data_IF_317822868353
#
_entry.id   IF_317822868353
#
_cell.length_a   1.000
_cell.length_b   1.000
_cell.length_c   1.000
_cell.angle_alpha   90.00
_cell.angle_beta   90.00
_cell.angle_gamma   90.00
#
_symmetry.space_group_name_H-M   'P 1'
#
loop_
_entity.id
_entity.type
_entity.pdbx_description
1 polymer ?
#
# COMPACT_ATOMS: atom_id res chain seq x y z
N UNK A 1 -23.79 7.68 -4.33
CA UNK A 1 -22.87 7.30 -3.62
C UNK A 1 -21.96 6.82 -4.42
N UNK A 2 -22.23 6.32 -5.25
CA UNK A 2 -21.31 5.81 -6.55
C UNK A 2 -20.70 7.01 -7.39
N UNK A 3 -21.86 8.08 -7.56
CA UNK A 3 -22.00 9.19 -8.50
C UNK A 3 -20.66 10.24 -7.27
N UNK A 4 -20.41 10.27 -6.43
CA UNK A 4 -19.02 11.04 -5.43
C UNK A 4 -17.79 10.31 -5.85
N UNK A 5 -17.52 9.22 -5.71
CA UNK A 5 -16.09 8.82 -6.26
C UNK A 5 -16.19 8.90 -7.94
N UNK A 6 -17.55 8.60 -8.18
CA UNK A 6 -16.87 8.90 -10.06
C UNK A 6 -17.09 10.37 -10.45
N UNK A 7 -17.12 11.55 -9.14
CA UNK A 7 -17.01 13.01 -9.29
C UNK A 7 -15.98 12.99 -9.08
N UNK A 8 -14.90 12.80 -7.80
CA UNK A 8 -13.92 12.77 -7.43
C UNK A 8 -12.96 12.49 -8.40
N UNK A 9 -13.19 11.06 -8.96
CA UNK A 9 -12.21 10.51 -9.46
C UNK A 9 -12.09 11.13 -10.96
N UNK A 10 -12.94 12.36 -11.70
CA UNK A 10 -13.01 12.92 -12.64
C UNK A 10 -12.40 14.24 -12.51
N UNK A 11 -12.56 14.64 -11.20
CA UNK A 11 -11.91 15.87 -10.79
C UNK A 11 -10.06 15.58 -10.93
N UNK A 12 -10.10 14.35 -10.05
CA UNK A 12 -8.14 13.96 -10.06
C UNK A 12 -7.96 13.91 -11.51
N UNK A 13 -8.23 13.09 -12.82
CA UNK A 13 -8.15 12.94 -13.61
C UNK A 13 -7.73 14.56 -14.47
N UNK A 14 -8.62 15.08 -14.38
CA UNK A 14 -8.80 16.71 -14.98
C UNK A 14 -7.31 17.28 -14.36
N UNK A 15 -7.04 17.48 -13.29
CA UNK A 15 -5.94 17.47 -12.13
C UNK A 15 -4.36 17.06 -12.69
N UNK A 16 -4.42 15.75 -12.91
CA UNK A 16 -2.99 14.81 -13.47
C UNK A 16 -3.40 15.16 -14.81
N UNK A 17 -3.85 15.34 -16.12
CA UNK A 17 -3.89 15.58 -17.63
C UNK A 17 -3.64 16.98 -17.55
N UNK A 18 -3.88 17.72 -16.83
CA UNK A 18 -3.05 19.87 -16.49
C UNK A 18 -1.72 19.78 -15.91
N UNK A 19 -1.90 18.68 -14.88
CA UNK A 19 0.16 18.47 -13.98
C UNK A 19 0.61 17.85 -15.10
N UNK A 20 0.26 16.76 -16.45
CA UNK A 20 0.99 16.39 -17.30
C UNK A 20 1.37 17.04 -18.48
N UNK A 21 0.28 17.98 -18.71
CA UNK A 21 0.39 18.98 -20.02
C UNK A 21 1.97 19.80 -19.53
N UNK A 22 1.88 20.44 -18.54
CA UNK A 22 2.87 21.45 -18.12
C UNK A 22 4.04 20.48 -18.09
N UNK A 23 5.15 20.89 -18.91
CA UNK A 23 6.62 20.71 -18.84
C UNK A 23 6.97 21.15 -17.45
N UNK A 24 7.61 20.37 -16.84
CA UNK A 24 7.93 20.46 -15.33
C UNK A 24 7.71 21.43 -14.64
N UNK A 25 6.58 21.70 -13.57
CA UNK A 25 6.62 22.67 -12.61
C UNK A 25 7.87 22.95 -12.08
N UNK A 26 8.10 24.34 -12.44
CA UNK A 26 9.45 25.15 -11.65
C UNK A 26 8.71 26.14 -10.54
N UNK A 27 9.49 25.87 -9.18
CA UNK A 27 8.60 26.52 -8.04
C UNK A 27 6.90 26.47 -7.65
N UNK A 28 6.55 27.52 -8.66
CA UNK A 28 5.24 27.75 -7.77
C UNK A 28 3.94 27.01 -7.81
N UNK A 29 4.04 26.03 -8.75
CA UNK A 29 3.20 25.20 -8.86
C UNK A 29 2.91 24.07 -8.45
N UNK A 30 4.43 23.13 -7.71
CA UNK A 30 4.14 22.28 -6.68
C UNK A 30 3.28 22.60 -5.78
N UNK A 31 3.18 23.47 -4.99
CA UNK A 31 2.78 24.21 -3.69
C UNK A 31 1.07 24.01 -3.90
N UNK A 32 0.47 24.71 -4.88
CA UNK A 32 -0.65 24.71 -5.41
C UNK A 32 -1.51 23.06 -5.66
N UNK A 33 -0.35 22.02 -6.46
CA UNK A 33 -1.06 20.90 -7.17
C UNK A 33 -0.81 19.89 -5.19
N UNK A 34 0.04 20.43 -4.67
CA UNK A 34 0.12 19.67 -2.87
C UNK A 34 -1.59 19.67 -2.46
N UNK A 35 -1.67 21.26 -2.55
CA UNK A 35 -3.01 22.00 -1.50
C UNK A 35 -4.77 21.30 -2.06
N UNK A 36 -4.21 20.62 -3.64
CA UNK A 36 -5.35 20.13 -4.31
C UNK A 36 -5.44 18.69 -4.27
N UNK A 37 -4.26 18.06 -4.09
CA UNK A 37 -4.14 16.63 -3.43
C UNK A 37 -4.70 16.59 -2.09
N UNK A 38 -4.69 17.82 -1.45
CA UNK A 38 -5.00 17.57 0.12
C UNK A 38 -6.12 17.75 0.44
N UNK A 39 -6.93 18.60 -0.53
CA UNK A 39 -8.56 18.35 -0.96
C UNK A 39 -9.13 17.35 -1.27
N UNK A 40 -8.66 16.74 -2.22
CA UNK A 40 -9.21 15.29 -3.01
C UNK A 40 -9.18 14.41 -1.70
N UNK A 41 -7.97 14.06 -1.11
CA UNK A 41 -7.94 13.06 0.26
C UNK A 41 -9.44 13.79 0.96
N UNK A 42 -8.88 15.00 1.84
CA UNK A 42 -10.33 14.85 2.47
C UNK A 42 -11.65 14.46 2.11
N UNK A 43 -12.39 15.16 0.87
CA UNK A 43 -13.13 14.43 -0.16
C UNK A 43 -12.99 13.21 -0.12
N UNK A 44 -11.91 12.82 -0.14
CA UNK A 44 -12.02 10.76 0.07
C UNK A 44 -11.99 10.23 0.88
N UNK A 45 -11.73 11.03 2.12
CA UNK A 45 -12.44 9.91 3.87
C UNK A 45 -13.83 10.44 4.10
N UNK A 46 -13.90 11.87 3.48
CA UNK A 46 -15.51 12.13 4.11
C UNK A 46 -16.69 11.04 2.64
N UNK A 47 -15.91 10.72 1.70
CA UNK A 47 -16.80 9.75 0.90
C UNK A 47 -16.65 8.34 1.43
N UNK A 48 -15.68 8.13 1.86
CA UNK A 48 -15.25 6.55 2.75
C UNK A 48 -16.09 6.45 4.54
N UNK A 49 -16.73 7.35 4.96
CA UNK A 49 -17.55 7.63 6.09
C UNK A 49 -19.11 7.22 5.98
N UNK A 50 -18.93 7.61 4.66
CA UNK A 50 -20.89 7.05 4.35
C UNK A 50 -21.15 6.35 3.37
N UNK A 51 -19.91 5.36 2.86
CA UNK A 51 -19.43 4.24 2.05
C UNK A 51 -19.37 2.55 2.60
N UNK A 52 -20.24 2.64 3.57
CA UNK A 52 -20.43 1.25 4.54
C UNK A 52 -19.87 -0.53 3.10
N UNK A 53 -20.62 0.00 1.95
CA UNK A 53 -20.02 -1.07 1.03
C UNK A 53 -18.96 -1.39 0.23
N UNK A 54 -17.73 -0.41 0.27
CA UNK A 54 -16.84 -0.22 -0.35
C UNK A 54 -16.92 -0.37 -1.75
N UNK A 55 -17.69 1.03 -2.14
CA UNK A 55 -17.89 1.03 -3.74
C UNK A 55 -16.47 0.81 -4.94
N UNK A 56 -16.60 0.02 -5.84
CA UNK A 56 -15.60 0.17 -6.98
C UNK A 56 -14.87 1.09 -7.19
N UNK A 57 -15.36 2.70 -7.37
CA UNK A 57 -15.12 3.82 -7.49
C UNK A 57 -13.74 4.22 -6.17
N UNK A 58 -13.98 3.94 -5.67
CA UNK A 58 -12.87 4.24 -4.28
C UNK A 58 -11.45 3.79 -4.98
N UNK A 59 -11.25 2.72 -5.43
CA UNK A 59 -10.33 2.09 -5.99
C UNK A 59 -9.55 3.15 -6.87
N UNK A 60 -10.44 3.19 -7.91
CA UNK A 60 -9.77 4.30 -8.74
C UNK A 60 -9.59 5.54 -8.56
N UNK A 61 -10.41 5.95 -7.50
CA UNK A 61 -9.83 7.38 -6.80
C UNK A 61 -8.23 7.23 -6.47
N UNK A 62 -8.15 6.32 -5.55
CA UNK A 62 -7.17 5.91 -4.79
C UNK A 62 -5.88 5.96 -5.65
N UNK A 63 -5.81 4.97 -7.20
CA UNK A 63 -4.87 5.07 -7.76
C UNK A 63 -4.80 6.41 -8.66
N UNK A 64 -5.57 7.34 -8.94
CA UNK A 64 -5.62 8.59 -9.58
C UNK A 64 -4.78 9.47 -8.77
N UNK A 65 -5.07 9.30 -7.30
CA UNK A 65 -4.57 9.99 -6.31
C UNK A 65 -3.05 10.12 -6.15
N UNK A 66 -2.70 8.57 -6.25
CA UNK A 66 -1.36 8.34 -6.20
C UNK A 66 -0.58 8.68 -7.70
N UNK A 67 -0.96 8.90 -8.83
CA UNK A 67 -0.62 9.14 -9.94
C UNK A 67 -0.07 10.62 -9.50
N UNK A 68 -1.07 11.55 -9.05
CA UNK A 68 -1.04 12.72 -8.90
C UNK A 68 0.05 13.59 -8.25
N UNK A 69 0.38 12.41 -6.88
CA UNK A 69 1.38 12.38 -5.94
C UNK A 69 2.67 12.02 -6.72
N UNK A 70 2.60 11.00 -7.36
CA UNK A 70 4.24 10.81 -8.04
C UNK A 70 4.43 11.77 -9.07
N UNK A 71 3.52 12.55 -9.79
CA UNK A 71 3.51 14.02 -10.64
C UNK A 71 4.00 14.85 -9.79
N UNK A 72 3.35 14.87 -8.67
CA UNK A 72 3.97 16.34 -7.63
C UNK A 72 5.09 16.41 -7.06
N UNK A 73 5.38 14.58 -6.75
CA UNK A 73 6.77 14.31 -6.09
C UNK A 73 8.08 14.07 -7.30
N UNK A 74 7.41 14.01 -8.37
CA UNK A 74 8.61 13.60 -9.24
C UNK A 74 10.42 14.41 -9.61
N UNK A 75 10.29 14.53 -8.30
CA UNK A 75 12.06 14.92 -8.07
C UNK A 75 12.06 14.85 -6.54
N UNK A 76 11.74 14.14 -5.67
CA UNK A 76 11.85 13.36 -4.34
C UNK A 76 12.99 12.34 -4.69
N UNK A 77 14.29 13.22 -5.05
CA UNK A 77 15.32 11.80 -4.73
C UNK A 77 14.74 10.83 -3.93
N UNK A 78 14.66 9.38 -5.05
CA UNK A 78 14.80 8.35 -4.37
C UNK A 78 15.83 8.52 -3.79
N UNK A 79 15.78 7.86 -2.46
CA UNK A 79 16.96 7.37 -1.95
C UNK A 79 17.69 5.96 -2.98
N UNK A 80 18.89 7.04 -3.20
CA UNK A 80 19.49 6.50 -4.56
C UNK A 80 19.22 4.75 -3.65
N UNK A 81 18.63 3.74 -4.81
CA UNK A 81 18.73 1.90 -4.76
C UNK A 81 20.21 2.31 -4.34
N UNK A 82 20.74 1.72 -2.91
CA UNK A 82 22.37 1.79 -2.95
C UNK A 82 22.39 0.18 -3.77
N UNK A 83 23.43 0.58 -4.47
CA UNK A 83 23.83 -0.68 -5.34
C UNK A 83 23.88 -1.69 -3.95
N UNK A 84 23.89 -2.88 -4.40
CA UNK A 84 24.29 -4.19 -4.11
C UNK A 84 24.76 -4.32 -2.27
N UNK A 85 24.08 -3.60 -1.39
CA UNK A 85 24.80 -3.27 -0.77
C UNK A 85 23.36 -3.36 0.77
N UNK A 86 24.86 -3.88 1.32
CA UNK A 86 24.37 -4.86 3.07
C UNK A 86 22.95 -4.65 3.63
N UNK A 87 21.64 -5.05 2.95
CA UNK A 87 20.57 -5.57 3.22
C UNK A 87 20.75 -5.91 4.59
N UNK A 88 22.09 -6.85 5.20
CA UNK A 88 21.76 -7.31 6.47
C UNK A 88 21.93 -6.00 7.49
N UNK A 89 22.18 -4.94 7.19
CA UNK A 89 22.42 -4.39 8.14
C UNK A 89 20.91 -3.51 8.23
N UNK A 90 20.46 -3.19 7.24
CA UNK A 90 19.22 -2.23 7.20
C UNK A 90 18.15 -3.37 8.55
N UNK A 91 18.31 -4.71 7.74
CA UNK A 91 17.31 -5.97 8.92
C UNK A 91 17.38 -5.60 10.02
N UNK A 92 18.71 -5.26 10.46
CA UNK A 92 19.19 -5.45 11.80
C UNK A 92 18.78 -4.23 12.82
N UNK A 93 18.66 -2.79 11.75
CA UNK A 93 17.84 -1.65 12.83
C UNK A 93 16.51 -1.92 12.88
N UNK A 94 15.91 -3.01 12.14
CA UNK A 94 14.15 -2.71 12.16
C UNK A 94 13.90 -4.27 12.86
N UNK A 95 14.72 -4.59 13.81
CA UNK A 95 14.44 -5.84 15.07
C UNK A 95 13.53 -4.75 16.13
N UNK A 96 12.68 -6.07 16.24
CA UNK A 96 12.17 -5.65 17.87
C UNK A 96 11.07 -4.30 17.72
N UNK A 97 10.61 -3.90 16.54
CA UNK A 97 9.82 -2.40 16.02
C UNK A 97 8.00 -2.90 16.35
N UNK A 98 7.94 -1.85 16.09
CA UNK A 98 6.19 -1.68 16.50
C UNK A 98 5.87 -1.35 15.10
N UNK A 99 5.12 -2.43 14.30
CA UNK A 99 5.28 -1.71 12.97
C UNK A 99 3.57 -1.27 12.74
N UNK A 100 3.64 -0.41 12.07
CA UNK A 100 1.86 0.21 12.20
C UNK A 100 0.99 0.35 11.04
N UNK A 101 -0.37 -0.17 10.62
CA UNK A 101 -0.45 0.50 9.17
C UNK A 101 -2.00 1.06 9.47
N UNK A 102 -2.76 0.88 8.24
CA UNK A 102 -4.44 0.82 8.80
C UNK A 102 -5.44 0.32 9.03
N UNK A 103 -6.09 0.23 9.80
CA UNK A 103 -7.51 -0.23 10.24
C UNK A 103 -7.72 -1.02 9.11
N UNK A 104 -8.17 -2.27 9.13
CA UNK A 104 -9.45 -3.18 8.38
C UNK A 104 -8.03 -3.26 7.73
N UNK A 105 -7.07 -4.27 7.50
CA UNK A 105 -5.84 -4.81 6.52
C UNK A 105 -6.64 -5.09 5.54
N UNK A 106 -6.23 -5.26 4.25
CA UNK A 106 -6.11 -6.08 3.09
C UNK A 106 -5.26 -6.85 2.90
N UNK A 107 -5.31 -7.47 1.50
CA UNK A 107 -4.59 -8.14 0.96
C UNK A 107 -2.82 -8.01 0.85
N UNK A 108 -2.48 -6.77 0.38
CA UNK A 108 -0.87 -5.81 0.50
C UNK A 108 -0.97 -6.22 2.08
N UNK A 109 -1.48 -5.40 2.91
CA UNK A 109 -1.53 -5.22 4.25
C UNK A 109 -1.16 -6.54 5.26
N UNK A 110 -1.71 -7.69 4.75
CA UNK A 110 -1.69 -9.07 5.42
C UNK A 110 -0.50 -9.60 4.79
N UNK A 111 -0.24 -9.90 3.53
CA UNK A 111 1.31 -10.00 2.97
C UNK A 111 2.71 -9.75 3.55
N UNK A 112 2.36 -7.83 3.55
CA UNK A 112 3.29 -7.08 4.15
C UNK A 112 4.04 -7.59 5.72
N UNK A 113 2.93 -7.61 6.71
CA UNK A 113 2.65 -8.25 7.94
C UNK A 113 3.41 -9.64 7.75
N UNK A 114 3.28 -10.55 7.20
CA UNK A 114 3.35 -11.67 6.97
C UNK A 114 5.00 -11.44 6.66
N UNK A 115 5.83 -10.95 5.61
CA UNK A 115 7.10 -10.83 5.17
C UNK A 115 7.69 -9.98 5.97
N UNK A 116 7.02 -8.88 7.13
CA UNK A 116 7.86 -8.59 7.71
C UNK A 116 8.20 -9.21 9.38
N UNK A 117 7.02 -10.10 9.56
CA UNK A 117 6.95 -11.02 10.77
C UNK A 117 8.33 -12.36 10.21
N UNK A 118 8.00 -12.89 8.77
CA UNK A 118 8.87 -14.33 8.89
C UNK A 118 10.41 -13.60 8.22
N UNK A 119 10.88 -12.63 7.56
CA UNK A 119 12.08 -11.76 6.72
C UNK A 119 12.62 -11.08 7.09
N UNK A 120 12.28 -9.63 8.06
CA UNK A 120 12.32 -8.95 8.17
C UNK A 120 12.88 -8.46 10.05
N UNK A 121 11.80 -8.23 10.75
CA UNK A 121 11.42 -8.34 12.02
C UNK A 121 10.46 -9.62 12.86
N UNK A 122 11.63 -10.75 13.30
CA UNK A 122 10.63 -11.73 14.21
C UNK A 122 9.90 -11.27 15.27
N UNK A 123 10.01 -10.49 16.00
CA UNK A 123 10.41 -9.65 17.08
C UNK A 123 8.77 -8.88 16.77
N UNK A 124 8.67 -8.41 15.72
CA UNK A 124 7.99 -7.41 15.18
C UNK A 124 6.79 -7.11 15.93
N UNK A 125 6.16 -6.02 16.42
CA UNK A 125 5.03 -6.11 16.96
C UNK A 125 4.24 -4.85 15.92
N UNK A 126 2.53 -5.31 15.92
CA UNK A 126 1.83 -4.70 14.58
C UNK A 126 0.60 -4.16 15.75
N UNK A 127 0.06 -3.26 15.58
CA UNK A 127 -0.98 -1.57 15.54
C UNK A 127 -1.69 -1.30 14.75
N UNK A 128 -2.57 -0.51 14.85
CA UNK A 128 -3.07 0.14 13.95
C UNK A 128 -3.33 1.33 14.22
N UNK A 129 -2.96 2.79 13.25
CA UNK A 129 -3.73 3.94 12.75
C UNK A 129 -4.28 4.17 12.21
N UNK A 130 -4.94 5.43 11.84
CA UNK A 130 -6.07 5.47 10.93
C UNK A 130 -5.29 7.20 9.46
N UNK A 131 -4.24 7.10 9.89
CA UNK A 131 -3.52 7.77 9.22
C UNK A 131 -1.93 8.04 10.00
N UNK A 132 -0.82 8.61 9.22
CA UNK A 132 0.38 8.93 9.56
C UNK A 132 0.36 9.41 10.52
N UNK A 133 -0.30 10.83 10.84
CA UNK A 133 -0.60 11.46 12.18
C UNK A 133 -0.80 10.90 13.58
N UNK A 134 -0.84 10.12 13.30
CA UNK A 134 -1.46 9.54 14.75
C UNK A 134 -0.76 7.89 14.68
N UNK A 135 0.57 7.42 13.99
CA UNK A 135 1.96 6.85 14.46
C UNK A 135 2.84 7.20 15.58
N UNK A 136 2.68 6.45 16.90
CA UNK A 136 3.54 6.77 17.72
C UNK A 136 4.89 7.18 17.21
N UNK A 137 5.87 8.13 17.66
CA UNK A 137 6.95 8.29 17.31
C UNK A 137 8.09 7.15 16.50
N UNK A 138 8.22 5.95 18.01
CA UNK A 138 8.47 4.74 17.54
C UNK A 138 8.08 4.00 17.12
N UNK A 139 7.13 4.16 16.29
CA UNK A 139 6.40 3.38 15.11
C UNK A 139 6.89 3.15 13.87
N UNK A 140 7.00 2.40 13.31
CA UNK A 140 7.10 2.11 11.71
C UNK A 140 6.29 2.07 10.91
N UNK A 141 5.48 2.84 10.10
CA UNK A 141 4.37 3.03 9.47
C UNK A 141 4.99 2.37 8.28
N UNK A 142 3.91 1.78 7.70
CA UNK A 142 3.61 0.54 6.53
C UNK A 142 2.46 0.76 5.64
N UNK A 143 2.49 0.74 4.59
CA UNK A 143 0.96 0.41 3.83
C UNK A 143 -0.04 1.51 4.12
N UNK A 144 0.91 2.78 4.02
CA UNK A 144 0.34 3.88 4.55
C UNK A 144 0.75 5.39 3.56
N UNK A 145 -0.29 5.98 3.48
CA UNK A 145 0.01 7.34 2.59
C UNK A 145 1.59 8.24 3.19
N UNK A 146 2.07 8.69 2.12
CA UNK A 146 3.77 8.85 1.84
C UNK A 146 4.65 8.54 2.99
N UNK A 147 4.20 7.39 3.72
CA UNK A 147 5.89 6.82 4.42
C UNK A 147 6.72 5.77 3.80
N UNK A 148 7.97 5.68 3.89
CA UNK A 148 8.61 5.00 3.48
C UNK A 148 8.73 3.82 2.76
N UNK A 149 7.66 2.91 3.72
CA UNK A 149 7.65 1.57 3.35
C UNK A 149 6.00 1.14 2.65
N UNK A 150 5.80 2.00 1.62
CA UNK A 150 4.21 2.00 0.93
C UNK A 150 4.29 2.15 -0.59
N UNK A 151 3.54 1.80 -1.64
CA UNK A 151 3.36 1.86 -2.93
C UNK A 151 4.90 2.63 -3.52
N UNK A 152 5.56 2.32 -4.37
CA UNK A 152 6.51 2.28 -5.05
C UNK A 152 6.36 2.56 -6.39
N UNK A 153 5.97 3.50 -7.35
CA UNK A 153 6.31 3.22 -8.74
C UNK A 153 4.81 2.89 -9.33
N UNK A 154 4.77 1.69 -10.11
CA UNK A 154 3.79 0.60 -10.28
C UNK A 154 3.71 -0.31 -9.53
N UNK A 155 4.78 -0.79 -8.12
CA UNK A 155 4.24 -1.68 -6.99
C UNK A 155 3.46 -1.96 -6.44
N UNK A 156 3.35 -2.40 -5.23
CA UNK A 156 2.53 -2.50 -4.23
C UNK A 156 3.29 -2.68 -2.58
N UNK A 157 2.88 -2.34 -1.99
CA UNK A 157 3.84 -2.13 -0.54
C UNK A 157 5.10 -3.34 -0.46
N UNK A 158 4.15 -4.69 -0.38
CA UNK A 158 4.97 -6.15 -0.25
C UNK A 158 6.16 -5.99 -1.09
N UNK A 159 5.84 -5.94 -2.16
CA UNK A 159 7.31 -5.86 -3.79
C UNK A 159 7.94 -4.42 -3.62
N UNK A 160 7.68 -3.47 -2.45
CA UNK A 160 8.16 -2.28 -2.06
C UNK A 160 9.44 -2.81 -1.08
N UNK A 161 8.82 -3.58 -0.46
CA UNK A 161 9.55 -4.72 1.38
C UNK A 161 10.64 -5.43 0.84
N UNK A 162 9.73 -6.06 -0.32
CA UNK A 162 10.91 -7.22 -0.76
C UNK A 162 12.16 -6.28 -1.25
N UNK A 163 11.98 -5.74 -2.66
CA UNK A 163 13.15 -4.81 -3.02
C UNK A 163 13.81 -3.76 -1.79
N UNK A 164 13.25 -2.84 -1.00
CA UNK A 164 14.19 -2.91 0.14
C UNK A 164 14.98 -3.71 1.19
N UNK A 165 14.29 -4.59 1.28
CA UNK A 165 15.27 -5.44 2.29
C UNK A 165 15.80 -6.53 1.58
N UNK A 166 15.99 -6.56 0.16
CA UNK A 166 16.31 -7.72 -0.76
C UNK A 166 16.23 -8.81 -0.39
N UNK A 167 14.95 -9.03 -0.46
CA UNK A 167 14.08 -10.34 -0.21
C UNK A 167 13.45 -10.53 -1.38
N UNK A 168 14.02 -11.82 -2.09
CA UNK A 168 13.63 -12.70 -3.57
C UNK A 168 14.13 -14.22 -3.05
N UNK A 169 13.19 -15.08 -3.92
CA UNK A 169 12.78 -16.21 -4.61
C UNK A 169 11.62 -16.73 -5.01
N UNK A 170 11.87 -17.72 -5.53
CA UNK A 170 10.41 -18.60 -6.85
C UNK A 170 9.10 -18.13 -5.87
N UNK A 171 8.60 -18.87 -4.57
CA UNK A 171 7.57 -18.77 -3.49
C UNK A 171 6.96 -16.78 -3.69
N UNK A 172 8.06 -16.48 -2.98
CA UNK A 172 7.93 -15.06 -2.78
C UNK A 172 7.65 -13.96 -4.02
N UNK A 173 8.01 -14.60 -5.45
CA UNK A 173 7.61 -13.72 -6.58
C UNK A 173 6.01 -13.97 -6.65
N UNK A 174 5.72 -15.46 -6.48
CA UNK A 174 4.27 -15.89 -7.17
C UNK A 174 3.56 -15.09 -5.88
N UNK A 175 3.65 -14.90 -4.68
CA UNK A 175 3.53 -14.29 -3.70
C UNK A 175 3.17 -12.60 -3.73
N UNK A 176 4.22 -12.35 -4.59
CA UNK A 176 4.41 -10.78 -5.41
C UNK A 176 3.26 -10.84 -6.22
N UNK A 177 3.21 -11.49 -7.03
CA UNK A 177 2.13 -11.58 -8.49
C UNK A 177 0.82 -11.55 -7.79
N UNK A 178 0.47 -12.41 -7.00
CA UNK A 178 -1.16 -12.58 -6.28
C UNK A 178 -1.35 -10.82 -5.54
N UNK A 179 -0.49 -10.83 -4.66
CA UNK A 179 -0.64 -9.36 -3.81
C UNK A 179 -0.89 -8.41 -5.19
N UNK A 180 0.33 -8.23 -6.14
CA UNK A 180 0.05 -7.16 -6.96
C UNK A 180 -1.68 -7.25 -7.81
N UNK A 181 -1.84 -8.07 -8.16
CA UNK A 181 -3.33 -8.44 -9.04
C UNK A 181 -4.58 -8.03 -8.49
N UNK A 182 -4.42 -8.75 -6.88
CA UNK A 182 -5.37 -8.33 -6.09
C UNK A 182 -5.46 -6.70 -5.57
N UNK A 183 -4.23 -6.50 -5.65
CA UNK A 183 -4.46 -4.74 -4.63
C UNK A 183 -4.27 -3.72 -5.71
N UNK A 184 -4.01 -3.46 -6.94
CA UNK A 184 -3.80 -2.90 -7.65
C UNK A 184 -4.63 -3.35 -9.11
N UNK A 185 -5.16 -4.81 -9.25
CA UNK A 185 -6.41 -4.92 -10.06
C UNK A 185 -5.76 -4.18 -11.21
N UNK A 186 -5.03 -3.72 -11.89
CA UNK A 186 -4.24 -3.84 -13.11
C UNK A 186 -4.39 -4.51 -14.48
N UNK A 187 -4.34 -6.18 -13.92
CA UNK A 187 -4.43 -7.14 -14.53
C UNK A 187 -3.15 -7.51 -15.53
N UNK A 188 -2.33 -7.14 -14.89
CA UNK A 188 -0.89 -6.97 -15.73
C UNK A 188 -0.21 -8.41 -15.25
N UNK A 189 -0.54 -9.13 -14.54
CA UNK A 189 0.13 -10.59 -13.89
C UNK A 189 -1.02 -11.78 -13.90
N UNK A 190 -2.00 -11.42 -13.74
CA UNK A 190 -2.87 -12.54 -14.08
C UNK A 190 -2.52 -14.17 -13.52
N UNK A 191 -2.15 -13.75 -11.80
CA UNK A 191 -1.99 -15.33 -11.05
C UNK A 191 -3.50 -15.39 -10.98
N UNK A 192 -3.16 -17.09 -11.04
CA UNK A 192 -4.40 -18.20 -11.10
C UNK A 192 -5.04 -18.04 -9.70
N UNK A 193 -4.11 -18.08 -8.77
CA UNK A 193 -4.35 -18.34 -7.34
C UNK A 193 -5.41 -16.91 -6.92
N UNK A 194 -5.15 -15.73 -7.51
CA UNK A 194 -6.07 -14.83 -7.62
C UNK A 194 -7.63 -15.18 -7.07
N UNK A 195 -8.62 -15.64 -7.48
CA UNK A 195 -9.74 -15.38 -7.45
C UNK A 195 -9.91 -16.26 -5.97
N UNK A 196 -8.99 -17.22 -5.42
CA UNK A 196 -9.26 -17.99 -4.96
C UNK A 196 -8.43 -17.47 -3.45
N UNK A 197 -7.34 -16.45 -3.32
CA UNK A 197 -6.76 -15.73 -2.50
C UNK A 197 -7.69 -14.37 -2.01
N UNK A 198 -8.28 -13.71 -2.93
CA UNK A 198 -9.04 -12.79 -2.90
C UNK A 198 -10.37 -13.35 -1.88
N UNK A 199 -11.18 -14.74 -2.21
CA UNK A 199 -12.51 -14.94 -1.47
C UNK A 199 -11.97 -15.59 -0.09
N UNK A 200 -10.69 -15.67 -0.45
CA UNK A 200 -10.70 -16.09 1.73
C UNK A 200 -10.20 -14.61 2.29
N UNK A 201 -9.69 -13.82 1.67
CA UNK A 201 -9.26 -12.80 2.03
C UNK A 201 -10.82 -12.05 3.03
N UNK A 202 -11.23 -11.83 1.64
CA UNK A 202 -12.57 -11.36 1.86
C UNK A 202 -13.65 -12.00 3.22
N UNK A 203 -13.31 -13.33 3.18
CA UNK A 203 -14.41 -14.60 4.25
C UNK A 203 -13.88 -13.66 5.62
N UNK A 204 -12.17 -13.61 5.43
CA UNK A 204 -11.73 -13.42 7.28
C UNK A 204 -11.84 -12.21 7.21
N UNK A 205 -12.04 -10.78 6.54
CA UNK A 205 -12.60 -9.50 6.82
C UNK A 205 -14.30 -10.07 7.14
N UNK A 206 -15.12 -10.54 6.95
CA UNK A 206 -16.02 -10.73 7.30
C UNK A 206 -16.21 -11.85 8.47
N UNK A 207 -15.39 -12.34 8.80
CA UNK A 207 -15.42 -13.01 10.23
C UNK A 207 -14.91 -12.57 11.02
N UNK A 208 -13.62 -11.73 10.83
CA UNK A 208 -12.95 -10.80 12.35
C UNK A 208 -13.43 -9.27 11.90
N UNK A 209 -14.08 -9.10 12.75
CA UNK A 209 -14.18 -7.47 13.43
C UNK A 209 -13.07 -7.07 14.36
N UNK A 210 -12.00 -7.92 14.73
CA UNK A 210 -10.63 -7.00 15.41
C UNK A 210 -9.53 -7.38 14.64
N UNK A 211 -9.07 -5.99 14.45
CA UNK A 211 -8.27 -5.80 13.68
C UNK A 211 -6.77 -6.50 13.59
N UNK A 212 -6.52 -6.69 14.84
CA UNK A 212 -5.14 -7.61 15.53
C UNK A 212 -5.55 -9.04 15.19
N UNK A 213 -6.59 -9.72 15.19
CA UNK A 213 -6.81 -11.10 14.54
C UNK A 213 -6.79 -11.10 13.11
N UNK A 214 -7.52 -10.38 12.87
CA UNK A 214 -7.42 -10.36 11.44
C UNK A 214 -6.16 -10.24 10.69
N UNK A 215 -5.27 -9.75 10.85
CA UNK A 215 -4.05 -9.30 10.79
C UNK A 215 -3.14 -11.09 10.92
N UNK A 216 -3.34 -11.74 12.15
CA UNK A 216 -2.95 -12.89 12.30
C UNK A 216 -3.68 -14.07 10.93
N UNK A 217 -4.71 -13.60 11.16
CA UNK A 217 -5.35 -14.83 10.20
C UNK A 217 -4.81 -14.69 8.76
N UNK A 218 -4.38 -12.99 8.40
CA UNK A 218 -3.91 -13.36 7.07
C UNK A 218 -2.69 -13.48 7.07
N UNK A 219 -1.65 -13.59 7.83
CA UNK A 219 -0.19 -13.71 7.91
C UNK A 219 -0.40 -15.35 7.93
N UNK A 220 -1.19 -15.86 8.90
CA UNK A 220 -1.22 -16.98 8.31
C UNK A 220 -1.59 -17.77 7.44
N UNK A 221 -2.50 -17.22 6.14
CA UNK A 221 -2.86 -17.37 4.69
C UNK A 221 -1.87 -17.17 4.13
N UNK A 222 -0.59 -16.17 4.50
CA UNK A 222 0.44 -16.22 3.01
C UNK A 222 1.55 -17.33 4.19
N UNK A 223 1.74 -17.38 5.11
CA UNK A 223 2.29 -18.55 5.55
C UNK A 223 2.23 -20.10 4.69
N UNK A 224 0.86 -20.17 4.99
CA UNK A 224 0.68 -21.59 4.03
C UNK A 224 0.88 -21.44 2.75
N UNK A 225 0.47 -20.34 1.96
CA UNK A 225 0.81 -20.22 0.62
C UNK A 225 2.38 -20.02 0.32
N UNK A 226 3.02 -19.53 1.16
CA UNK A 226 4.12 -19.55 0.61
C UNK A 226 5.01 -21.22 0.76
N UNK A 227 4.77 -21.90 1.61
CA UNK A 227 5.24 -23.07 2.12
C UNK A 227 4.41 -24.15 0.64
N UNK A 228 3.38 -23.60 0.26
CA UNK A 228 2.84 -24.43 -0.76
C UNK A 228 3.52 -24.26 -2.27
N UNK A 229 4.34 -23.35 -2.12
CA UNK A 229 5.07 -22.59 -3.47
C UNK A 229 6.44 -23.08 -2.82
N UNK A 230 6.97 -23.43 -1.89
CA UNK A 230 8.11 -24.10 -1.93
C UNK A 230 8.45 -25.72 -2.07
#
# INVERSE_FOLDING_TARGET
RQDLYEELGRDVEQALKRAASARRPKGTRAPALRRLLDIFRERLVAAEKIDFFGSAGRDRVLTLLRQLEDHIGGTGRQPALSGPGDHSGRKASFQGRLWITRPRPGVDRMASAWLIRFFIDREGQFGFAADRESVPDQGVPFDMFGVEFSHQGEGCTFETLCSVFGIAGPALSRIAAIVHDLDLKDGRVGAPECSTVGGMIEGLQLAYQNDEALLEQGMTLFDSLYRSFE
#
